data_IF_005908260148
#
_entry.id   IF_005908260148
#
_cell.length_a   1.000
_cell.length_b   1.000
_cell.length_c   1.000
_cell.angle_alpha   90.00
_cell.angle_beta   90.00
_cell.angle_gamma   90.00
#
_symmetry.space_group_name_H-M   'P 1'
#
loop_
_entity.id
_entity.type
_entity.pdbx_description
1 polymer ?
#
# COMPACT_ATOMS: atom_id res chain seq x y z
N UNK A 1 15.52 21.93 -0.34
CA UNK A 1 14.16 20.85 -0.33
C UNK A 1 13.45 20.66 -1.44
N UNK A 2 14.18 19.46 -2.02
CA UNK A 2 13.65 18.97 -3.09
C UNK A 2 12.26 18.77 -2.97
N UNK A 3 11.86 19.42 -4.13
CA UNK A 3 10.12 19.03 -4.00
C UNK A 3 9.87 18.39 -5.02
N UNK A 4 9.33 16.98 -4.13
CA UNK A 4 8.72 15.72 -4.67
C UNK A 4 8.09 16.05 -6.22
N UNK A 5 8.60 16.31 -7.27
CA UNK A 5 7.29 16.27 -8.55
C UNK A 5 6.29 15.40 -8.07
N UNK A 6 5.13 16.20 -7.55
CA UNK A 6 4.04 15.86 -8.30
C UNK A 6 3.68 16.27 -9.69
N UNK A 7 3.37 15.37 -10.63
CA UNK A 7 3.03 16.01 -11.54
C UNK A 7 1.71 16.89 -11.40
N UNK A 8 1.87 17.82 -11.80
CA UNK A 8 1.26 19.19 -11.82
C UNK A 8 -0.12 18.82 -11.10
N UNK A 9 -0.37 19.59 -10.32
CA UNK A 9 -2.06 19.61 -9.63
C UNK A 9 -3.44 19.96 -10.86
N UNK A 10 -2.51 20.18 -11.77
CA UNK A 10 -3.71 20.66 -13.35
C UNK A 10 -4.23 19.49 -14.04
N UNK A 11 -2.68 18.65 -14.03
CA UNK A 11 -2.84 17.38 -14.63
C UNK A 11 -4.39 16.35 -13.89
N UNK A 12 -3.69 16.34 -12.59
CA UNK A 12 -4.40 15.79 -11.79
C UNK A 12 -6.16 16.60 -11.74
N UNK A 13 -6.19 17.44 -11.70
CA UNK A 13 -8.12 18.01 -11.36
C UNK A 13 -8.74 18.05 -12.52
N UNK A 14 -8.08 17.53 -13.79
CA UNK A 14 -8.56 16.96 -15.00
C UNK A 14 -9.39 15.29 -15.35
N UNK A 15 -8.56 14.73 -13.97
CA UNK A 15 -9.09 13.24 -13.76
C UNK A 15 -9.47 13.17 -12.51
N UNK A 16 -9.90 13.94 -11.81
CA UNK A 16 -10.83 14.11 -10.42
C UNK A 16 -11.81 13.69 -10.11
N UNK A 17 -11.94 12.58 -9.70
CA UNK A 17 -13.68 11.60 -9.28
C UNK A 17 -14.26 12.55 -8.48
N UNK A 18 -15.33 13.09 -8.51
CA UNK A 18 -15.69 13.91 -7.68
C UNK A 18 -16.62 13.34 -6.62
N UNK A 19 -16.97 11.92 -6.62
CA UNK A 19 -17.81 11.07 -5.53
C UNK A 19 -17.26 10.19 -4.43
N UNK A 20 -17.33 11.03 -2.99
CA UNK A 20 -16.78 10.43 -2.51
C UNK A 20 -17.20 8.77 -2.13
N UNK A 21 -16.61 7.96 -2.51
CA UNK A 21 -16.72 6.34 -1.26
C UNK A 21 -16.94 6.31 -0.17
N UNK A 22 -17.43 5.01 0.28
CA UNK A 22 -16.78 4.94 1.83
C UNK A 22 -15.59 4.21 2.10
N UNK A 23 -14.44 4.19 0.91
CA UNK A 23 -13.20 3.55 1.34
C UNK A 23 -12.49 5.03 1.21
N UNK A 24 -12.90 6.15 0.94
CA UNK A 24 -11.91 7.36 0.69
C UNK A 24 -12.73 8.04 2.09
N UNK A 25 -13.91 7.52 2.41
CA UNK A 25 -14.08 8.79 3.71
C UNK A 25 -13.06 7.58 5.09
N UNK A 26 -13.05 6.42 5.13
CA UNK A 26 -12.21 5.78 5.91
C UNK A 26 -10.77 6.13 5.93
N UNK A 27 -10.33 5.80 4.46
CA UNK A 27 -8.94 6.61 4.10
C UNK A 27 -8.30 8.20 4.99
N UNK A 28 -9.33 8.68 4.89
CA UNK A 28 -9.74 10.29 5.80
C UNK A 28 -9.52 10.33 7.24
N UNK A 29 -10.11 9.02 7.68
CA UNK A 29 -10.39 9.02 9.01
C UNK A 29 -8.91 8.32 9.87
N UNK A 30 -8.48 8.11 8.74
CA UNK A 30 -7.42 7.21 9.23
C UNK A 30 -5.83 8.61 9.73
N UNK A 31 -6.25 9.65 9.50
CA UNK A 31 -5.87 10.77 9.50
C UNK A 31 -4.45 11.17 8.56
N UNK A 32 -3.83 9.72 8.45
CA UNK A 32 -2.61 9.85 7.35
C UNK A 32 -2.88 10.98 5.95
N UNK A 33 -1.98 11.55 5.46
CA UNK A 33 -1.78 12.31 4.11
C UNK A 33 -2.15 11.43 2.78
N UNK A 34 -2.63 11.92 1.69
CA UNK A 34 -3.79 11.78 1.02
C UNK A 34 -2.77 12.42 -0.48
N UNK A 35 -1.64 11.56 -0.73
CA UNK A 35 -1.53 12.57 -2.12
C UNK A 35 -2.15 11.99 -3.26
N UNK A 36 -2.85 13.24 -4.02
CA UNK A 36 -3.43 13.29 -4.93
C UNK A 36 -2.20 13.14 -6.36
N UNK A 37 -1.94 12.03 -6.96
CA UNK A 37 -0.98 11.99 -7.98
C UNK A 37 -1.30 10.73 -9.08
N UNK A 38 -1.03 11.73 -9.87
CA UNK A 38 -0.78 10.74 -11.68
C UNK A 38 0.38 10.07 -11.57
N UNK A 39 1.18 10.77 -10.86
CA UNK A 39 2.53 10.02 -10.94
C UNK A 39 3.99 10.66 -10.03
N UNK A 40 4.24 9.51 -9.32
CA UNK A 40 5.27 9.86 -7.76
C UNK A 40 6.98 9.17 -8.47
N UNK A 41 7.37 10.92 -8.46
CA UNK A 41 9.17 10.18 -8.88
C UNK A 41 9.73 9.00 -8.24
N UNK A 42 9.87 9.14 -6.89
CA UNK A 42 10.16 8.16 -6.13
C UNK A 42 9.96 8.06 -4.73
N UNK A 43 9.65 6.96 -4.39
CA UNK A 43 8.58 6.42 -3.31
C UNK A 43 9.87 6.34 -1.90
N UNK A 44 10.79 6.38 -2.34
CA UNK A 44 11.60 6.42 -1.32
C UNK A 44 11.67 7.87 -0.44
N UNK A 45 11.23 8.62 -0.90
CA UNK A 45 11.71 10.40 -0.65
C UNK A 45 10.29 10.91 -0.65
N UNK A 46 9.01 10.09 -0.09
CA UNK A 46 8.00 10.53 0.11
C UNK A 46 7.69 10.71 1.82
N UNK A 47 7.06 12.08 1.89
CA UNK A 47 6.97 12.12 3.21
C UNK A 47 6.33 11.46 3.60
N UNK A 48 6.21 10.91 5.09
CA UNK A 48 5.46 9.62 5.89
C UNK A 48 4.99 10.52 7.25
N UNK A 49 3.53 10.22 7.47
CA UNK A 49 2.88 10.33 8.84
C UNK A 49 2.90 8.78 9.90
N UNK A 50 2.73 9.26 11.23
CA UNK A 50 2.77 8.00 11.92
C UNK A 50 1.24 7.73 11.68
N UNK A 51 1.04 5.90 11.67
CA UNK A 51 -0.08 5.60 11.25
C UNK A 51 -0.36 4.58 12.67
N UNK A 52 -1.04 4.93 13.95
CA UNK A 52 -1.09 5.16 15.11
C UNK A 52 -1.58 3.54 15.18
N UNK A 53 -2.71 3.26 14.19
CA UNK A 53 -3.44 1.74 14.16
C UNK A 53 -2.39 0.87 13.71
N UNK A 54 -1.67 1.22 13.20
CA UNK A 54 -0.82 0.08 12.30
C UNK A 54 0.91 0.23 13.26
N UNK A 55 1.21 1.06 13.92
CA UNK A 55 2.10 0.53 14.28
C UNK A 55 3.35 1.28 13.61
N UNK A 56 3.45 1.51 12.51
CA UNK A 56 4.22 2.66 11.70
C UNK A 56 4.25 3.77 11.11
N UNK A 57 4.66 4.08 9.75
CA UNK A 57 4.40 5.53 9.45
C UNK A 57 4.28 5.16 7.71
N UNK A 58 3.61 6.21 7.56
CA UNK A 58 2.40 5.67 5.83
C UNK A 58 2.27 6.76 5.35
N UNK A 59 2.00 6.85 4.00
CA UNK A 59 1.08 8.21 3.03
C UNK A 59 0.28 7.26 1.99
N UNK A 60 -1.06 7.99 2.60
CA UNK A 60 -1.73 7.19 0.86
C UNK A 60 -1.31 7.71 -0.51
N UNK A 61 -1.77 6.99 -1.57
CA UNK A 61 -1.14 7.68 -2.89
C UNK A 61 -2.39 7.47 -4.14
N UNK A 62 -3.28 8.74 -3.68
CA UNK A 62 -4.55 8.11 -4.72
C UNK A 62 -4.06 8.73 -5.95
N UNK A 63 -4.52 7.29 -6.70
CA UNK A 63 -4.06 7.75 -8.22
C UNK A 63 -5.22 7.42 -8.98
N UNK A 64 -5.37 9.51 -9.13
CA UNK A 64 -6.57 10.03 -9.41
C UNK A 64 -6.88 9.31 -11.07
N UNK A 65 -5.94 8.72 -11.68
CA UNK A 65 -6.36 8.18 -13.11
C UNK A 65 -6.99 6.63 -13.19
N UNK A 66 -6.58 5.82 -11.94
CA UNK A 66 -7.49 4.98 -11.75
C UNK A 66 -8.89 4.94 -10.96
N UNK A 67 -9.50 6.15 -10.79
CA UNK A 67 -11.00 6.15 -10.51
C UNK A 67 -11.25 5.55 -9.41
N UNK A 68 -9.99 5.55 -8.36
CA UNK A 68 -10.17 5.11 -7.13
C UNK A 68 -9.85 3.03 -7.20
N UNK A 69 -10.16 2.36 -8.53
CA UNK A 69 -9.85 1.39 -8.29
C UNK A 69 -9.02 0.57 -7.93
N UNK A 70 -7.69 1.32 -8.00
CA UNK A 70 -6.95 0.92 -7.50
C UNK A 70 -5.92 2.26 -6.55
N UNK A 71 -6.07 1.81 -5.43
CA UNK A 71 -5.00 2.56 -4.32
C UNK A 71 -3.73 1.80 -3.87
N UNK A 72 -2.82 2.82 -3.55
CA UNK A 72 -1.51 2.59 -2.65
C UNK A 72 -1.59 3.11 -1.49
N UNK A 73 -0.51 2.94 -0.62
CA UNK A 73 -0.12 3.39 0.26
C UNK A 73 1.71 3.21 0.38
N UNK A 74 2.40 4.03 0.65
CA UNK A 74 3.83 3.63 0.99
C UNK A 74 3.71 3.42 2.71
N UNK A 75 4.66 2.58 3.67
CA UNK A 75 4.59 2.33 4.96
C UNK A 75 5.72 1.92 4.96
N UNK A 76 6.17 2.16 6.09
CA UNK A 76 7.47 2.19 6.90
C UNK A 76 7.57 1.54 8.34
N UNK A 77 8.08 0.50 8.08
CA UNK A 77 8.12 -0.18 9.26
C UNK A 77 9.52 0.47 10.32
N UNK A 78 9.37 0.79 11.55
CA UNK A 78 10.84 1.50 12.45
C UNK A 78 11.97 0.40 12.80
N UNK A 79 12.76 0.47 12.57
CA UNK A 79 14.08 -0.26 12.64
C UNK A 79 13.57 -1.29 14.04
N UNK A 80 13.62 -2.58 13.97
CA UNK A 80 13.28 -3.61 14.80
C UNK A 80 11.86 -3.58 15.06
N UNK A 81 10.67 -3.24 14.39
CA UNK A 81 9.47 -2.83 14.99
C UNK A 81 8.98 -4.07 14.18
N UNK A 82 7.63 -4.23 14.26
CA UNK A 82 6.79 -5.18 13.52
C UNK A 82 5.25 -4.07 13.47
N UNK A 83 4.56 -4.34 12.30
CA UNK A 83 2.94 -3.55 12.12
C UNK A 83 2.21 -4.71 13.06
N UNK A 84 1.00 -3.65 13.60
CA UNK A 84 -0.12 -4.24 14.26
C UNK A 84 -0.80 -5.31 13.44
N UNK A 85 -0.98 -6.71 13.57
CA UNK A 85 -1.76 -7.49 12.41
C UNK A 85 -2.77 -7.29 12.32
N UNK A 86 -3.13 -7.83 10.70
CA UNK A 86 -4.45 -7.51 10.29
C UNK A 86 -4.99 -8.37 9.56
N UNK A 87 -6.22 -8.06 8.44
CA UNK A 87 -6.67 -9.17 7.59
C UNK A 87 -7.31 -8.00 6.69
N UNK A 88 -7.54 -8.39 5.44
CA UNK A 88 -8.59 -7.46 4.96
C UNK A 88 -9.41 -8.76 3.92
N UNK A 89 -10.38 -8.20 3.15
CA UNK A 89 -11.15 -9.13 1.95
C UNK A 89 -11.14 -8.50 0.50
N UNK A 90 -9.57 -7.81 0.09
CA UNK A 90 -9.01 -7.10 -0.49
C UNK A 90 -7.92 -8.04 -1.20
N UNK A 91 -7.87 -7.84 -2.38
CA UNK A 91 -6.23 -8.25 -2.76
C UNK A 91 -4.76 -7.31 -2.52
N UNK A 92 -3.50 -7.86 -1.99
CA UNK A 92 -2.82 -6.74 -1.17
C UNK A 92 -1.57 -7.66 -2.34
N UNK A 93 -0.81 -6.48 -2.70
CA UNK A 93 0.61 -6.60 -3.29
C UNK A 93 1.39 -5.67 -2.95
N UNK A 94 2.36 -6.29 -2.42
CA UNK A 94 3.52 -5.50 -1.32
C UNK A 94 4.83 -5.95 -2.40
N UNK A 95 5.15 -4.34 -2.43
CA UNK A 95 6.74 -4.88 -2.90
C UNK A 95 7.57 -4.07 -2.25
N UNK A 96 9.01 -4.28 -1.72
CA UNK A 96 9.43 -3.96 -0.77
C UNK A 96 10.60 -2.85 -1.29
N UNK A 97 10.38 -2.10 -1.19
CA UNK A 97 11.29 -0.89 -1.43
C UNK A 97 12.77 0.04 -0.67
N UNK A 98 13.20 -0.77 0.27
CA UNK A 98 14.05 -0.69 1.40
C UNK A 98 13.84 -1.65 2.98
N UNK A 99 15.35 -1.99 2.93
CA UNK A 99 15.68 -2.44 4.44
C UNK A 99 15.35 -4.32 3.92
N UNK A 100 15.16 -5.10 4.73
CA UNK A 100 14.73 -6.49 5.06
C UNK A 100 13.92 -6.69 6.07
N UNK A 101 13.17 -7.89 6.09
CA UNK A 101 12.19 -8.46 7.39
C UNK A 101 11.99 -9.80 7.12
N UNK A 102 10.71 -9.60 7.95
CA UNK A 102 9.79 -10.99 7.38
C UNK A 102 8.05 -10.80 7.75
N UNK A 103 7.33 -11.49 7.08
CA UNK A 103 6.37 -11.88 6.98
C UNK A 103 5.61 -12.73 7.71
N UNK A 104 4.74 -12.81 8.56
CA UNK A 104 3.71 -13.97 8.73
C UNK A 104 2.57 -14.24 8.08
N UNK A 105 1.73 -15.10 7.94
CA UNK A 105 0.91 -15.20 6.65
C UNK A 105 -0.04 -16.38 8.04
N UNK A 106 -1.05 -16.56 8.54
CA UNK A 106 -1.78 -17.67 8.80
C UNK A 106 -3.49 -17.14 8.46
N UNK A 107 -4.06 -18.45 8.55
CA UNK A 107 -5.56 -18.28 8.04
C UNK A 107 -6.39 -18.40 9.49
N UNK A 108 -7.86 -18.84 9.44
CA UNK A 108 -8.17 -19.16 10.68
C UNK A 108 -8.84 -21.05 10.39
N UNK A 109 -8.21 -21.69 9.73
CA UNK A 109 -7.79 -23.20 9.84
C UNK A 109 -6.67 -23.44 10.68
N UNK A 110 -5.81 -22.40 11.06
CA UNK A 110 -4.46 -22.82 12.04
C UNK A 110 -3.13 -23.15 10.55
N UNK A 111 -3.36 -22.57 9.34
CA UNK A 111 -2.26 -22.71 8.63
C UNK A 111 -1.38 -21.65 8.77
N UNK A 112 -0.36 -21.87 9.21
CA UNK A 112 0.81 -20.21 9.07
C UNK A 112 1.78 -20.57 8.55
N UNK A 113 2.62 -19.63 7.79
CA UNK A 113 3.81 -19.77 6.91
C UNK A 113 4.62 -18.22 7.27
N UNK A 114 5.92 -18.68 7.38
CA UNK A 114 6.96 -17.14 7.60
C UNK A 114 7.61 -17.07 6.38
N UNK A 115 8.00 -16.34 5.74
CA UNK A 115 8.87 -15.51 5.06
C UNK A 115 9.88 -14.83 5.29
N UNK A 116 11.07 -14.54 4.10
CA UNK A 116 11.64 -13.59 4.60
C UNK A 116 11.91 -12.57 3.49
N UNK A 117 12.21 -11.51 3.70
CA UNK A 117 11.99 -10.67 2.43
C UNK A 117 13.50 -9.62 2.31
N UNK A 118 13.48 -8.87 1.58
CA UNK A 118 14.24 -8.06 1.43
C UNK A 118 14.14 -6.55 0.08
N UNK A 119 15.06 -5.55 0.02
CA UNK A 119 14.36 -4.77 -0.62
C UNK A 119 14.87 -5.69 -2.47
N UNK A 120 13.53 -4.69 -2.49
CA UNK A 120 12.93 -5.39 -4.55
C UNK A 120 12.09 -6.45 -4.32
N UNK A 121 11.83 -7.12 -3.06
CA UNK A 121 11.02 -8.70 -3.07
C UNK A 121 9.37 -7.90 -3.29
N UNK A 122 8.89 -8.57 -4.60
CA UNK A 122 7.19 -8.69 -4.76
C UNK A 122 7.08 -10.21 -3.97
N UNK A 123 5.44 -9.82 -3.09
CA UNK A 123 4.59 -11.01 -2.65
C UNK A 123 3.47 -10.10 -2.96
N UNK A 124 2.39 -11.35 -2.68
CA UNK A 124 0.90 -10.87 -2.45
C UNK A 124 0.42 -11.51 -1.30
N UNK A 125 -0.39 -11.15 -0.48
CA UNK A 125 -1.24 -11.77 0.64
C UNK A 125 -2.45 -12.84 0.24
N UNK A 126 -2.73 -13.97 0.63
CA UNK A 126 -3.71 -14.49 0.33
C UNK A 126 -5.06 -13.81 0.90
N UNK A 127 -6.15 -13.92 -0.22
CA UNK A 127 -7.25 -13.16 0.44
C UNK A 127 -7.90 -13.80 1.80
N UNK A 128 -8.44 -13.18 2.54
CA UNK A 128 -8.58 -12.97 3.86
C UNK A 128 -7.75 -13.25 5.11
N UNK A 129 -6.22 -13.80 4.62
CA UNK A 129 -5.59 -14.18 5.21
C UNK A 129 -5.25 -12.90 6.82
N UNK A 130 -5.17 -13.15 7.89
CA UNK A 130 -4.15 -12.85 8.98
C UNK A 130 -2.78 -12.58 8.16
N UNK A 131 -2.42 -11.18 8.58
CA UNK A 131 -0.74 -11.28 8.09
C UNK A 131 -0.05 -10.18 9.12
N UNK A 132 0.95 -10.31 9.33
CA UNK A 132 1.45 -9.21 10.07
C UNK A 132 3.10 -9.03 9.20
N UNK A 133 3.90 -8.04 9.74
CA UNK A 133 5.14 -8.01 9.07
C UNK A 133 6.22 -7.13 10.47
N UNK A 134 7.33 -7.46 10.18
CA UNK A 134 8.82 -7.59 10.58
C UNK A 134 9.81 -6.87 10.17
N UNK A 135 10.19 -5.66 10.78
CA UNK A 135 11.19 -5.39 10.13
C UNK A 135 12.83 -5.56 10.89
N UNK A 136 13.65 -6.83 10.35
CA UNK A 136 14.35 -7.52 10.79
C UNK A 136 15.57 -6.14 10.41
N UNK A 137 15.83 -5.08 10.06
CA UNK A 137 17.06 -4.43 9.68
C UNK A 137 17.00 -3.34 10.67
N UNK A 138 18.57 -2.91 11.03
CA UNK A 138 18.99 -1.76 12.16
C UNK A 138 18.81 -0.42 11.44
N UNK A 139 17.83 -0.38 10.14
CA UNK A 139 17.31 0.54 9.41
C UNK A 139 15.92 0.66 9.32
N UNK A 140 15.13 1.56 8.84
CA UNK A 140 13.59 1.52 8.68
C UNK A 140 14.03 1.07 7.08
N UNK A 141 12.68 -0.12 7.14
CA UNK A 141 12.21 -0.99 6.26
C UNK A 141 11.18 -0.21 5.21
N UNK A 142 10.96 0.00 4.42
CA UNK A 142 9.90 0.66 3.08
C UNK A 142 9.04 -0.75 2.77
N UNK A 143 7.92 -0.12 2.89
CA UNK A 143 7.41 -1.26 2.38
C UNK A 143 6.13 -0.64 1.21
N UNK A 144 5.99 -0.84 -0.16
CA UNK A 144 5.08 -0.11 -0.94
C UNK A 144 3.92 -1.29 -0.75
N UNK A 145 2.81 -1.09 -0.49
CA UNK A 145 1.08 -1.52 -0.87
C UNK A 145 0.73 -1.35 -1.94
N UNK A 146 0.03 -2.14 -2.55
CA UNK A 146 -1.22 -1.73 -3.65
C UNK A 146 -2.22 -2.50 -3.10
N UNK A 147 -3.55 -1.63 -2.94
CA UNK A 147 -4.88 -1.96 -2.85
C UNK A 147 -5.51 -2.24 -4.56
N UNK A 148 -6.58 -3.17 -4.51
CA UNK A 148 -7.76 -3.03 -5.42
C UNK A 148 -8.60 -3.14 -4.44
N UNK A 149 -9.48 -2.03 -4.54
CA UNK A 149 -10.79 -1.97 -3.83
C UNK A 149 -11.62 -2.26 -4.71
N UNK A 150 -12.34 -3.44 -4.06
CA UNK A 150 -13.63 -3.98 -5.18
C UNK A 150 -14.62 -2.46 -5.23
N UNK A 151 -14.94 -1.93 -6.16
CA UNK A 151 -16.22 -0.94 -6.32
C UNK A 151 -17.30 -1.98 -6.44
N UNK A 152 -18.06 -1.21 -5.12
CA UNK A 152 -19.18 -1.55 -5.03
C UNK A 152 -20.24 -3.01 -5.92
N UNK A 153 -20.55 -3.60 -5.18
CA UNK A 153 -21.85 -4.57 -5.95
C UNK A 153 -21.51 -5.29 -7.57
N UNK A 154 -19.81 -5.57 -7.81
CA UNK A 154 -19.89 -6.52 -8.91
C UNK A 154 -19.04 -7.97 -8.46
N UNK A 155 -19.66 -8.90 -9.05
CA UNK A 155 -19.48 -10.32 -8.38
C UNK A 155 -17.98 -9.68 -9.12
N UNK A 156 -16.92 -11.11 -7.98
CA UNK A 156 -14.97 -10.97 -8.82
C UNK A 156 -14.94 -11.78 -9.61
N UNK A 157 -15.13 -10.69 -10.82
CA UNK A 157 -14.19 -11.74 -11.77
C UNK A 157 -13.09 -11.20 -11.92
N UNK A 158 -12.37 -12.12 -11.84
CA UNK A 158 -10.56 -11.93 -11.80
C UNK A 158 -10.10 -11.30 -12.98
N UNK A 159 -9.34 -10.28 -12.07
CA UNK A 159 -8.76 -9.28 -12.86
C UNK A 159 -6.99 -9.81 -12.93
N UNK A 160 -6.59 -10.24 -14.54
CA UNK A 160 -5.75 -10.36 -15.05
C UNK A 160 -4.99 -9.11 -14.94
N UNK A 161 -3.43 -9.22 -14.07
CA UNK A 161 -2.69 -7.76 -14.10
C UNK A 161 -1.82 -8.66 -15.51
N UNK A 162 -2.35 -8.01 -16.58
CA UNK A 162 -0.56 -8.21 -17.16
C UNK A 162 -0.08 -7.09 -16.84
N UNK A 163 1.70 -7.60 -16.60
CA UNK A 163 2.80 -6.91 -16.72
C UNK A 163 3.29 -6.72 -18.03
N UNK A 164 3.44 -6.01 -18.83
CA UNK A 164 3.79 -5.85 -20.18
C UNK A 164 5.50 -5.84 -19.90
N UNK A 165 6.22 -6.27 -19.61
CA UNK A 165 7.49 -5.76 -20.11
C UNK A 165 7.90 -5.37 -21.66
N UNK A 166 7.68 -4.11 -21.43
CA UNK A 166 8.57 -3.87 -22.52
C UNK A 166 10.04 -3.38 -22.16
N UNK A 167 11.02 -4.49 -22.98
CA UNK A 167 12.52 -3.98 -22.85
C UNK A 167 13.00 -2.65 -23.58
#
# INVERSE_FOLDING_TARGET
>A
MAKNAVVSEELASKFKTEKETPYTRWVKSEGLDILPSFYVRNLKTVALKPWARRGGNAVFLNHDASRTSNDCYVMEIPPGKSLAPHRQLYEEMILVIGGRGSTTVWNDAGARITFEWKDGALFAIPLNCHHQHFNGSGRAGALRRRHQCAAGDQPLRGSRIHLQHQI
#
